data_IF_609542510524
#
_entry.id   IF_609542510524
#
_cell.length_a   1.000
_cell.length_b   1.000
_cell.length_c   1.000
_cell.angle_alpha   90.00
_cell.angle_beta   90.00
_cell.angle_gamma   90.00
#
_symmetry.space_group_name_H-M   'P 1'
#
loop_
_entity.id
_entity.type
_entity.pdbx_description
1 polymer ?
#
# COMPACT_ATOMS: atom_id res chain seq x y z
N UNK A 1 0.42 -23.28 -2.73
CA UNK A 1 0.95 -21.60 -2.86
C UNK A 1 1.98 -21.57 -1.42
N UNK A 2 3.22 -21.23 -1.83
CA UNK A 2 4.25 -20.31 -1.10
C UNK A 2 3.70 -19.20 -0.66
N UNK A 3 4.20 -19.01 0.48
CA UNK A 3 4.05 -17.09 1.14
C UNK A 3 4.98 -16.62 1.67
N UNK A 4 5.63 -15.96 1.61
CA UNK A 4 6.47 -14.67 2.34
C UNK A 4 5.79 -13.76 3.35
N UNK A 5 5.61 -13.29 4.17
CA UNK A 5 5.51 -12.27 4.99
C UNK A 5 6.54 -11.37 4.66
N UNK A 6 6.38 -9.81 4.41
CA UNK A 6 7.53 -8.83 4.69
C UNK A 6 6.85 -7.75 5.47
N UNK A 7 8.06 -7.71 6.68
CA UNK A 7 7.96 -7.06 7.67
C UNK A 7 8.84 -5.47 7.16
N UNK A 8 7.94 -4.39 6.76
CA UNK A 8 8.75 -3.09 6.43
C UNK A 8 9.55 -2.38 7.87
N UNK A 9 10.90 -2.22 7.84
CA UNK A 9 11.25 -1.35 9.27
C UNK A 9 12.05 0.32 8.83
N UNK A 10 11.77 1.42 9.55
CA UNK A 10 12.88 1.85 9.74
C UNK A 10 13.10 2.28 10.99
N UNK A 11 13.85 2.52 11.36
CA UNK A 11 14.29 2.96 12.95
C UNK A 11 13.47 2.47 14.21
N UNK A 12 12.65 0.99 13.76
CA UNK A 12 11.35 0.37 14.55
C UNK A 12 11.82 -0.25 15.71
N UNK A 13 13.12 -0.09 16.45
CA UNK A 13 13.09 -1.15 17.48
C UNK A 13 12.68 -1.45 18.04
N UNK A 14 11.65 -0.32 18.99
CA UNK A 14 10.74 -0.81 20.22
C UNK A 14 9.38 -1.38 19.75
N UNK A 15 8.46 -1.07 18.30
CA UNK A 15 7.82 -2.33 17.45
C UNK A 15 8.56 -3.02 16.97
N UNK A 16 9.47 -3.41 16.45
CA UNK A 16 10.02 -5.14 16.20
C UNK A 16 10.12 -6.06 17.78
N UNK A 17 10.75 -5.17 18.53
CA UNK A 17 9.98 -6.09 20.01
C UNK A 17 9.18 -6.06 20.79
N UNK A 18 8.10 -5.25 20.20
CA UNK A 18 6.51 -5.96 20.58
C UNK A 18 5.98 -6.22 19.47
N UNK A 19 6.41 -6.62 18.08
CA UNK A 19 5.27 -7.49 17.30
C UNK A 19 5.97 -8.54 16.95
N UNK A 20 7.34 -8.40 16.34
CA UNK A 20 7.64 -9.38 14.98
C UNK A 20 8.00 -10.72 15.49
N UNK A 21 7.96 -10.99 16.98
CA UNK A 21 8.12 -12.55 17.23
C UNK A 21 6.19 -12.80 17.31
N UNK A 22 5.58 -11.86 17.28
CA UNK A 22 3.88 -12.17 17.09
C UNK A 22 3.43 -12.22 15.62
N UNK A 23 4.09 -11.48 14.92
CA UNK A 23 4.05 -11.71 13.08
C UNK A 23 4.63 -12.75 13.16
N UNK A 24 5.99 -13.57 13.78
CA UNK A 24 6.25 -14.96 13.74
C UNK A 24 5.48 -16.12 13.85
N UNK A 25 5.16 -16.13 15.18
CA UNK A 25 3.95 -17.03 15.96
C UNK A 25 2.86 -17.03 15.04
N UNK A 26 2.14 -15.96 14.80
CA UNK A 26 0.51 -16.10 13.77
C UNK A 26 0.90 -16.21 12.85
N UNK A 27 1.76 -16.38 11.68
CA UNK A 27 2.25 -16.95 10.48
C UNK A 27 2.63 -18.32 9.84
N UNK A 28 1.44 -19.31 10.79
CA UNK A 28 2.15 -20.68 10.50
C UNK A 28 2.14 -20.99 9.09
N UNK A 29 1.70 -20.72 8.13
CA UNK A 29 1.65 -20.57 6.71
C UNK A 29 2.33 -20.30 6.12
N UNK A 30 3.42 -19.24 6.71
CA UNK A 30 4.60 -18.42 6.04
C UNK A 30 5.89 -19.57 5.63
N UNK A 31 6.08 -19.56 4.56
CA UNK A 31 7.46 -20.57 4.46
C UNK A 31 8.75 -19.46 4.59
N UNK A 32 8.28 -18.08 4.61
CA UNK A 32 9.52 -17.36 4.58
C UNK A 32 8.95 -15.89 5.56
N UNK A 33 9.40 -15.25 6.21
CA UNK A 33 9.58 -13.65 6.84
C UNK A 33 10.96 -12.79 6.82
N UNK A 34 10.54 -11.92 5.84
CA UNK A 34 11.46 -11.33 5.91
C UNK A 34 11.44 -9.87 6.52
N UNK A 35 12.26 -9.47 6.99
CA UNK A 35 12.21 -7.78 7.67
C UNK A 35 13.21 -7.70 6.65
N UNK A 36 12.25 -6.39 5.89
CA UNK A 36 12.51 -5.50 4.87
C UNK A 36 13.30 -4.16 5.75
N UNK A 37 14.45 -3.65 5.98
CA UNK A 37 15.34 -2.70 6.76
C UNK A 37 15.42 -1.52 5.91
N UNK A 38 15.16 -0.34 6.15
CA UNK A 38 15.03 0.37 5.42
C UNK A 38 16.50 1.26 5.90
N UNK A 39 17.87 0.96 5.91
CA UNK A 39 18.65 1.66 6.93
C UNK A 39 18.44 2.20 7.92
N UNK A 40 18.06 1.32 8.81
CA UNK A 40 17.71 2.17 9.99
C UNK A 40 19.22 2.07 11.09
N UNK A 41 19.34 3.38 11.96
CA UNK A 41 20.27 4.00 12.61
C UNK A 41 20.20 3.23 14.10
N UNK A 42 18.97 2.50 14.62
CA UNK A 42 18.55 2.43 15.56
C UNK A 42 19.77 0.49 15.89
N UNK A 43 19.05 -0.01 17.15
CA UNK A 43 19.95 -1.04 16.87
C UNK A 43 18.43 -2.35 16.77
N UNK A 44 17.48 -1.96 15.16
CA UNK A 44 16.89 -3.16 14.28
C UNK A 44 17.47 -4.39 14.48
N UNK A 45 18.75 -4.30 13.83
CA UNK A 45 19.64 -4.94 12.68
C UNK A 45 19.85 -6.27 13.73
N UNK A 46 20.74 -5.48 15.14
CA UNK A 46 21.10 -6.38 16.37
C UNK A 46 19.83 -7.32 16.77
N UNK A 47 18.92 -6.39 16.92
CA UNK A 47 18.32 -7.02 17.41
C UNK A 47 17.43 -8.52 16.90
N UNK A 48 16.79 -8.67 15.28
CA UNK A 48 16.38 -9.20 14.30
C UNK A 48 17.62 -10.28 13.98
N UNK A 49 18.64 -10.07 14.16
CA UNK A 49 20.06 -11.26 13.75
C UNK A 49 19.93 -11.96 15.02
N UNK A 50 19.44 -11.55 16.74
CA UNK A 50 19.35 -12.37 17.66
C UNK A 50 18.18 -13.17 17.46
N UNK A 51 17.49 -12.65 16.81
CA UNK A 51 15.93 -13.15 16.70
C UNK A 51 16.08 -14.37 15.45
N UNK A 52 16.99 -14.28 14.31
CA UNK A 52 17.24 -15.34 13.52
C UNK A 52 17.54 -16.66 14.26
N UNK A 53 18.32 -16.43 15.27
CA UNK A 53 19.09 -17.90 15.58
C UNK A 53 17.89 -18.49 16.54
N UNK A 54 16.83 -18.21 16.72
CA UNK A 54 15.80 -18.98 17.01
C UNK A 54 14.66 -19.22 15.79
N UNK A 55 14.29 -18.49 14.87
CA UNK A 55 13.57 -18.37 13.85
C UNK A 55 14.54 -18.31 12.45
N UNK A 56 14.38 -19.32 12.24
CA UNK A 56 15.41 -20.13 10.66
C UNK A 56 14.14 -19.90 9.59
N UNK A 57 13.10 -19.52 9.58
CA UNK A 57 12.32 -18.53 8.27
C UNK A 57 12.72 -17.11 8.72
N UNK A 58 13.07 -16.80 9.97
CA UNK A 58 13.13 -15.55 9.68
C UNK A 58 14.63 -14.98 8.91
N UNK A 59 14.44 -13.75 7.75
CA UNK A 59 15.44 -13.53 7.26
C UNK A 59 15.46 -11.78 6.85
N UNK A 60 16.35 -11.32 6.59
CA UNK A 60 16.89 -9.97 7.00
C UNK A 60 17.16 -9.53 5.75
N UNK A 61 16.66 -8.31 5.05
CA UNK A 61 16.84 -7.38 3.45
C UNK A 61 17.20 -6.23 4.34
N UNK A 62 18.31 -5.83 4.19
CA UNK A 62 18.76 -4.25 4.92
C UNK A 62 19.69 -3.52 3.64
N UNK A 63 19.19 -2.35 3.46
CA UNK A 63 19.35 -1.41 2.85
C UNK A 63 20.49 -0.73 2.90
N UNK A 64 21.54 -0.33 1.91
CA UNK A 64 22.63 0.93 2.82
C UNK A 64 22.45 2.54 2.33
N UNK A 65 21.05 2.63 2.35
CA UNK A 65 20.87 4.25 2.55
C UNK A 65 18.87 3.94 2.35
N UNK A 66 18.67 4.84 3.37
CA UNK A 66 16.64 5.09 2.70
C UNK A 66 16.18 5.36 1.79
N UNK A 67 15.56 4.64 0.93
CA UNK A 67 14.81 4.48 -0.14
C UNK A 67 13.48 5.20 0.06
N UNK A 68 12.89 4.89 1.17
CA UNK A 68 11.67 5.22 1.29
C UNK A 68 10.50 3.57 1.22
N UNK A 69 9.21 3.66 1.66
CA UNK A 69 8.82 2.96 2.64
C UNK A 69 8.28 1.91 0.74
N UNK A 70 7.73 2.53 -0.31
CA UNK A 70 7.85 1.93 -1.78
C UNK A 70 8.87 0.99 -2.31
N UNK A 71 10.02 1.94 -2.54
CA UNK A 71 11.19 1.19 -2.52
C UNK A 71 11.65 -0.37 -1.92
N UNK A 72 11.70 0.07 -0.90
CA UNK A 72 11.92 -1.27 0.24
C UNK A 72 11.42 -2.14 -0.06
N UNK A 73 9.61 -1.87 0.14
CA UNK A 73 9.12 -2.85 -0.37
C UNK A 73 8.69 -3.64 -1.08
N UNK A 74 9.29 -2.91 -2.19
CA UNK A 74 9.59 -3.06 -3.71
C UNK A 74 10.49 -4.68 -3.76
N UNK A 75 11.89 -3.99 -3.45
CA UNK A 75 13.11 -4.94 -3.47
C UNK A 75 12.93 -6.11 -2.31
N UNK A 76 12.15 -6.02 -1.63
CA UNK A 76 11.53 -7.24 -0.39
C UNK A 76 11.00 -8.50 -1.69
N UNK A 77 10.07 -7.70 -1.62
CA UNK A 77 8.84 -8.17 -3.25
C UNK A 77 10.30 -9.24 -4.20
N UNK A 78 10.73 -8.39 -4.64
CA UNK A 78 11.49 -9.11 -5.78
C UNK A 78 12.39 -9.78 -5.65
N UNK A 79 12.71 -10.09 -3.96
CA UNK A 79 13.89 -11.11 -3.57
C UNK A 79 12.70 -12.53 -2.92
N UNK A 80 11.78 -12.15 -2.52
CA UNK A 80 10.44 -13.16 -1.98
C UNK A 80 10.50 -14.27 -2.68
N UNK A 81 10.47 -15.16 -2.61
CA UNK A 81 10.10 -16.55 -2.74
C UNK A 81 8.58 -17.06 -2.99
N UNK A 82 7.92 -16.48 -2.12
CA UNK A 82 6.58 -16.76 -1.91
C UNK A 82 5.50 -16.35 -3.36
N UNK A 83 4.45 -17.45 -3.66
CA UNK A 83 3.62 -16.88 -4.61
C UNK A 83 2.69 -15.67 -4.36
N UNK A 84 2.07 -15.86 -2.84
CA UNK A 84 1.90 -14.98 -2.17
C UNK A 84 2.88 -14.54 -1.56
N UNK A 85 2.39 -12.69 -1.46
CA UNK A 85 3.14 -11.84 0.02
C UNK A 85 2.31 -11.08 0.43
N UNK A 86 2.43 -11.15 2.59
CA UNK A 86 2.14 -10.77 3.25
C UNK A 86 2.58 -9.16 2.85
N UNK A 87 1.91 -7.81 2.94
CA UNK A 87 2.32 -6.94 3.33
C UNK A 87 1.94 -6.32 4.57
N UNK A 88 3.28 -5.92 6.07
CA UNK A 88 3.07 -5.88 7.18
C UNK A 88 3.84 -4.79 7.41
N UNK A 89 3.45 -3.41 8.39
CA UNK A 89 4.32 -2.35 8.30
C UNK A 89 4.55 -3.19 10.23
N UNK A 90 5.75 -2.56 10.35
CA UNK A 90 6.20 -3.07 12.20
C UNK A 90 5.36 -2.92 13.15
N UNK A 91 4.33 -1.98 12.78
CA UNK A 91 3.86 -1.56 14.20
C UNK A 91 2.12 -2.32 13.97
N UNK A 92 2.14 -3.38 13.18
CA UNK A 92 0.94 -4.68 13.02
C UNK A 92 1.37 -5.33 14.15
N UNK A 93 -0.12 -5.93 14.91
CA UNK A 93 -0.02 -7.49 15.31
C UNK A 93 -1.25 -7.72 15.26
N UNK A 94 -0.60 -9.06 14.35
CA UNK A 94 -1.65 -10.01 13.51
C UNK A 94 -2.01 -11.25 14.58
N UNK A 95 -3.80 -10.83 14.46
CA UNK A 95 -4.82 -11.79 15.21
C UNK A 95 -4.03 -13.64 14.56
N UNK A 96 -4.25 -14.57 15.16
CA UNK A 96 -4.46 -15.56 14.81
C UNK A 96 -5.47 -16.21 13.27
N UNK A 97 -4.75 -17.04 12.37
CA UNK A 97 -6.00 -17.30 10.95
C UNK A 97 -5.51 -16.16 10.60
N UNK A 98 -4.94 -14.64 10.57
CA UNK A 98 -5.04 -13.73 9.25
C UNK A 98 -4.81 -14.37 8.06
N UNK A 99 -3.45 -14.70 8.16
CA UNK A 99 -3.01 -15.18 6.46
C UNK A 99 -4.37 -15.99 5.93
N UNK A 100 -4.80 -17.76 6.91
CA UNK A 100 -5.76 -18.09 6.17
C UNK A 100 -7.23 -17.82 5.59
N UNK A 101 -7.39 -16.74 6.38
CA UNK A 101 -8.57 -16.47 6.37
C UNK A 101 -8.65 -16.06 5.31
N UNK A 102 -8.11 -15.30 4.41
CA UNK A 102 -7.75 -14.82 2.80
C UNK A 102 -7.20 -16.05 2.19
N UNK A 103 -7.08 -17.39 2.08
CA UNK A 103 -6.25 -17.85 1.26
C UNK A 103 -7.26 -18.70 0.08
N UNK A 104 -8.65 -18.80 0.68
CA UNK A 104 -9.82 -19.33 -0.13
C UNK A 104 -10.08 -18.46 -1.18
N UNK A 105 -10.02 -17.15 -1.68
CA UNK A 105 -10.10 -16.36 -2.22
C UNK A 105 -9.17 -16.13 -3.67
N UNK A 106 -7.69 -16.84 -3.24
CA UNK A 106 -6.78 -17.09 -4.29
C UNK A 106 -7.42 -18.08 -5.53
N UNK A 107 -8.34 -18.88 -5.14
CA UNK A 107 -9.20 -19.99 -5.98
C UNK A 107 -9.83 -19.25 -7.22
N UNK A 108 -10.12 -18.30 -7.08
CA UNK A 108 -10.53 -16.66 -8.37
C UNK A 108 -9.27 -16.02 -8.69
N UNK A 109 -8.42 -16.52 -10.01
CA UNK A 109 -7.23 -16.16 -10.62
C UNK A 109 -7.48 -14.50 -10.58
N UNK A 110 -8.79 -14.23 -10.63
CA UNK A 110 -9.05 -12.61 -10.92
C UNK A 110 -8.46 -11.66 -9.63
N UNK A 111 -8.49 -12.53 -8.32
CA UNK A 111 -8.48 -11.71 -7.06
C UNK A 111 -6.96 -11.75 -7.42
N UNK A 112 -6.28 -10.88 -7.33
CA UNK A 112 -4.95 -10.66 -7.09
C UNK A 112 -4.68 -9.98 -5.42
N UNK A 113 -5.36 -9.75 -4.62
CA UNK A 113 -5.10 -9.60 -2.90
C UNK A 113 -6.59 -8.99 -2.05
N UNK A 114 -5.92 -9.39 -1.13
CA UNK A 114 -6.68 -9.33 -0.17
C UNK A 114 -6.61 -8.14 1.15
N UNK A 115 -7.24 -7.20 1.25
CA UNK A 115 -6.77 -6.64 2.38
C UNK A 115 -7.52 -7.30 4.19
N UNK A 116 -6.85 -7.14 4.64
CA UNK A 116 -6.85 -7.22 6.33
C UNK A 116 -8.16 -6.22 7.18
N UNK A 117 -8.82 -6.66 8.02
CA UNK A 117 -9.22 -5.66 8.58
C UNK A 117 -8.82 -5.39 9.71
N UNK A 118 -8.38 -3.96 9.92
CA UNK A 118 -7.62 -3.43 10.88
C UNK A 118 -8.15 -2.93 12.13
N UNK A 119 -8.40 -4.00 13.15
CA UNK A 119 -9.22 -3.60 14.19
C UNK A 119 -9.25 -1.59 14.52
N UNK A 120 -10.66 -1.37 14.88
CA UNK A 120 -11.33 -0.21 15.02
C UNK A 120 -11.34 0.85 13.98
N UNK A 121 -10.35 0.22 12.98
CA UNK A 121 -10.39 0.71 11.04
C UNK A 121 -11.23 -0.53 10.66
N UNK A 122 -12.83 -1.15 10.72
CA UNK A 122 -12.77 -2.45 9.69
C UNK A 122 -13.13 -2.41 8.79
N UNK A 123 -12.72 -1.31 7.77
CA UNK A 123 -13.50 -0.87 6.88
C UNK A 123 -12.88 -1.13 5.26
N UNK A 124 -13.57 -1.88 4.28
CA UNK A 124 -12.73 -1.85 2.52
C UNK A 124 -13.22 -0.29 2.12
N UNK A 125 -12.53 0.25 1.32
CA UNK A 125 -12.03 1.42 0.47
C UNK A 125 -13.31 1.53 -0.70
N UNK A 126 -14.38 2.53 -0.54
CA UNK A 126 -15.07 3.19 -1.87
C UNK A 126 -14.56 4.13 -2.49
N UNK A 127 -14.18 4.00 -3.91
CA UNK A 127 -14.10 5.19 -4.89
C UNK A 127 -15.17 5.87 -5.20
N UNK A 128 -15.36 7.04 -5.66
CA UNK A 128 -15.80 8.41 -6.20
C UNK A 128 -15.18 8.92 -6.66
N UNK A 129 -15.95 9.94 -7.56
CA UNK A 129 -15.50 11.23 -7.82
C UNK A 129 -15.81 12.23 -7.49
N UNK A 130 -15.27 13.30 -6.54
CA UNK A 130 -15.76 14.52 -6.36
C UNK A 130 -14.51 15.70 -6.58
N UNK A 131 -15.30 16.80 -7.34
CA UNK A 131 -14.60 18.13 -7.45
C UNK A 131 -13.49 17.76 -8.03
N UNK A 132 -13.29 17.30 -8.87
CA UNK A 132 -12.00 17.04 -9.92
C UNK A 132 -10.99 15.97 -9.43
N UNK A 133 -11.14 15.64 -8.30
CA UNK A 133 -10.62 14.49 -7.74
C UNK A 133 -11.09 13.00 -7.76
N UNK A 134 -10.42 12.01 -7.67
CA UNK A 134 -10.70 10.44 -7.26
C UNK A 134 -10.51 10.59 -5.67
N UNK A 135 -11.73 10.46 -4.76
CA UNK A 135 -11.89 10.62 -3.66
C UNK A 135 -12.31 8.95 -3.45
N UNK A 136 -11.87 8.69 -1.95
CA UNK A 136 -12.08 7.50 -1.36
C UNK A 136 -13.11 7.37 0.42
N UNK A 137 -13.83 7.33 0.90
CA UNK A 137 -14.65 6.69 1.98
C UNK A 137 -14.55 5.44 2.36
N UNK A 138 -14.34 5.11 4.08
CA UNK A 138 -14.59 3.69 4.51
C UNK A 138 -16.01 3.31 3.86
N UNK A 139 -16.11 1.79 3.76
CA UNK A 139 -16.98 0.92 3.94
C UNK A 139 -17.02 0.20 4.87
N UNK A 140 -18.11 -0.21 5.75
CA UNK A 140 -18.42 -1.29 6.22
C UNK A 140 -18.98 -2.68 5.97
N UNK A 141 -18.78 -3.51 5.98
CA UNK A 141 -19.02 -4.51 6.04
C UNK A 141 -18.65 -6.31 7.16
N UNK A 142 -19.84 -6.92 7.32
CA UNK A 142 -19.24 -8.26 8.17
C UNK A 142 -19.37 -9.54 7.02
N UNK A 143 -19.26 -9.24 5.58
CA UNK A 143 -19.28 -10.12 4.53
C UNK A 143 -17.57 -9.35 4.08
N UNK A 144 -16.97 -10.64 3.22
CA UNK A 144 -15.71 -9.88 2.03
C UNK A 144 -16.46 -9.26 1.15
N UNK A 145 -15.59 -7.59 0.42
CA UNK A 145 -16.20 -6.97 -0.45
C UNK A 145 -15.04 -6.82 -0.86
N UNK A 146 -15.36 -6.29 -2.46
CA UNK A 146 -14.40 -5.52 -2.95
C UNK A 146 -13.73 -4.28 -2.41
N UNK A 147 -12.74 -3.87 -2.64
CA UNK A 147 -11.69 -2.70 -2.18
C UNK A 147 -11.47 -2.44 -3.30
N UNK A 148 -11.33 -0.51 -3.22
CA UNK A 148 -10.93 0.30 -4.46
C UNK A 148 -8.96 0.12 -3.91
N UNK A 149 -8.89 -0.43 -3.01
CA UNK A 149 -7.38 -0.34 -3.16
C UNK A 149 -7.35 -1.39 -1.74
N UNK A 150 -5.76 -1.73 -1.30
CA UNK A 150 -5.27 -2.28 -0.45
C UNK A 150 -4.20 -1.30 0.52
N UNK A 151 -4.13 -1.58 2.04
CA UNK A 151 -3.23 -1.38 2.76
C UNK A 151 -1.53 -1.86 2.69
N UNK A 152 -0.94 -0.64 1.95
CA UNK A 152 0.35 -1.85 1.81
C UNK A 152 1.02 -2.23 3.30
N UNK A 153 0.44 -1.90 4.20
CA UNK A 153 1.08 -2.67 5.70
C UNK A 153 0.23 -3.42 5.90
N UNK A 154 -1.10 -3.70 5.47
CA UNK A 154 -1.89 -4.70 5.80
C UNK A 154 -2.59 -5.56 5.26
N UNK A 155 -1.87 -6.34 3.90
CA UNK A 155 -2.76 -7.30 3.24
C UNK A 155 -1.65 -8.05 2.68
N UNK A 156 -2.71 -9.26 1.95
CA UNK A 156 -1.93 -10.60 0.94
C UNK A 156 -1.62 -10.26 -0.37
N UNK A 157 -1.28 -10.17 -1.41
CA UNK A 157 -1.36 -10.07 -2.88
C UNK A 157 -0.63 -11.23 -3.58
N UNK A 158 -0.55 -11.61 -4.36
CA UNK A 158 0.28 -12.53 -5.34
C UNK A 158 0.94 -11.65 -6.08
N UNK A 159 2.08 -12.28 -5.94
CA UNK A 159 3.50 -11.57 -6.34
C UNK A 159 3.67 -11.28 -7.00
N UNK A 160 3.41 -12.55 -8.52
CA UNK A 160 3.72 -11.78 -10.13
C UNK A 160 2.95 -10.70 -10.46
N UNK A 161 1.54 -11.01 -9.63
CA UNK A 161 0.80 -9.97 -10.13
C UNK A 161 1.27 -8.52 -9.78
N UNK A 162 1.75 -8.41 -8.68
CA UNK A 162 2.33 -7.45 -7.76
C UNK A 162 3.58 -6.82 -9.38
N UNK A 163 4.58 -7.33 -9.50
CA UNK A 163 5.72 -7.24 -9.64
C UNK A 163 5.42 -6.99 -11.32
N UNK A 164 3.97 -7.97 -12.22
CA UNK A 164 3.91 -7.40 -13.79
C UNK A 164 3.35 -6.29 -13.78
N UNK A 165 2.32 -5.37 -12.14
CA UNK A 165 1.78 -4.27 -12.55
C UNK A 165 2.65 -3.16 -11.91
N UNK A 166 4.23 -3.61 -12.15
CA UNK A 166 5.15 -2.50 -11.50
C UNK A 166 5.63 -2.49 -9.96
N UNK A 167 4.64 -2.96 -9.16
CA UNK A 167 4.72 -2.46 -7.47
C UNK A 167 4.37 -1.51 -7.14
N UNK A 168 4.87 -0.60 -6.19
CA UNK A 168 4.17 0.35 -5.83
C UNK A 168 5.29 1.76 -6.86
N UNK A 169 4.48 2.72 -7.02
CA UNK A 169 5.08 3.39 -8.03
C UNK A 169 5.64 4.62 -7.43
N UNK A 170 7.05 4.66 -7.73
CA UNK A 170 7.91 5.58 -6.92
C UNK A 170 7.92 7.36 -7.37
N UNK A 171 6.81 7.44 -7.85
CA UNK A 171 5.90 9.04 -8.25
C UNK A 171 5.67 9.51 -7.36
N UNK A 172 5.44 8.41 -5.93
CA UNK A 172 4.80 9.02 -5.04
C UNK A 172 5.36 9.16 -3.33
N UNK A 173 6.81 8.89 -4.14
CA UNK A 173 8.06 9.27 -3.08
C UNK A 173 7.69 10.76 -2.49
N UNK A 174 8.00 10.60 -1.00
CA UNK A 174 8.58 9.24 -0.01
C UNK A 174 7.64 8.66 0.55
N UNK A 175 6.12 9.03 0.31
CA UNK A 175 5.08 7.99 1.18
C UNK A 175 3.81 8.55 0.44
N UNK A 176 2.43 7.77 0.98
CA UNK A 176 1.15 7.79 0.76
C UNK A 176 0.90 8.29 -0.93
N UNK A 177 -0.33 7.10 -1.30
CA UNK A 177 -0.71 7.04 -2.63
C UNK A 177 -0.30 5.61 -3.58
N UNK A 178 0.68 5.63 -3.02
CA UNK A 178 1.61 4.01 -3.42
C UNK A 178 0.62 3.13 -3.80
N UNK A 179 -0.26 2.42 -3.02
CA UNK A 179 -1.21 2.14 -2.12
C UNK A 179 -2.56 1.42 -3.49
N UNK A 180 -2.86 3.28 -3.05
CA UNK A 180 -3.68 3.68 -4.60
C UNK A 180 -3.83 3.67 -5.38
N UNK A 181 -2.73 4.00 -6.23
CA UNK A 181 -2.60 3.95 -7.30
C UNK A 181 -2.28 2.46 -7.59
N UNK A 182 -1.94 1.62 -6.94
CA UNK A 182 -1.44 -0.03 -7.30
C UNK A 182 -2.72 -0.47 -7.21
N UNK A 183 -3.99 0.16 -6.52
CA UNK A 183 -5.10 -0.39 -6.17
C UNK A 183 -5.58 -0.38 -7.69
N UNK A 184 -5.58 1.02 -7.99
CA UNK A 184 -6.55 1.65 -10.11
C UNK A 184 -5.45 1.16 -10.98
N UNK A 185 -4.54 0.37 -10.62
CA UNK A 185 -3.72 0.07 -11.98
C UNK A 185 -4.10 -1.36 -11.94
N UNK A 186 -4.68 -2.25 -11.01
CA UNK A 186 -5.43 -3.44 -10.15
C UNK A 186 -6.41 -3.30 -11.35
N UNK A 187 -7.49 -2.51 -10.93
CA UNK A 187 -8.78 -2.22 -11.29
C UNK A 187 -8.92 -2.09 -12.73
N UNK A 188 -7.50 -1.20 -13.00
CA UNK A 188 -7.97 -0.73 -14.67
C UNK A 188 -7.57 -2.21 -15.85
N UNK A 189 -6.52 -3.17 -15.11
CA UNK A 189 -6.19 -3.93 -15.12
C UNK A 189 -7.21 -5.50 -15.53
N UNK A 190 -8.21 -5.01 -15.14
CA UNK A 190 -9.43 -6.00 -14.88
C UNK A 190 -9.51 -7.78 -13.61
N UNK A 191 -8.68 -7.03 -13.25
CA UNK A 191 -8.18 -7.35 -11.39
C UNK A 191 -9.45 -6.96 -10.64
N UNK A 192 -9.20 -8.35 -9.55
CA UNK A 192 -10.10 -8.22 -8.36
C UNK A 192 -9.51 -7.53 -7.18
N UNK A 193 -9.81 -6.81 -6.29
CA UNK A 193 -8.96 -6.09 -5.21
C UNK A 193 -10.08 -6.69 -4.07
N UNK A 194 -9.76 -7.88 -2.99
CA UNK A 194 -11.00 -7.79 -1.78
C UNK A 194 -10.65 -7.63 -0.46
N UNK A 195 -11.62 -7.16 0.38
CA UNK A 195 -11.31 -7.03 1.85
C UNK A 195 -12.19 -8.13 2.71
N UNK A 196 -11.19 -8.56 3.50
CA UNK A 196 -11.88 -10.24 4.29
C UNK A 196 -11.86 -9.55 5.97
N UNK A 197 -13.10 -9.18 6.48
CA UNK A 197 -13.50 -9.00 7.77
C UNK A 197 -12.72 -9.78 8.94
N UNK A 198 -12.56 -11.11 8.60
CA UNK A 198 -12.06 -12.12 9.41
C UNK A 198 -10.37 -12.45 8.92
N UNK A 199 -9.99 -11.99 8.56
CA UNK A 199 -8.70 -11.06 8.82
C UNK A 199 -7.61 -10.14 9.24
N UNK A 200 -8.16 -10.60 11.14
CA UNK A 200 -8.11 -9.31 11.34
C UNK A 200 -6.54 -9.10 11.92
N UNK A 201 -6.64 -7.99 12.18
CA UNK A 201 -4.67 -7.10 12.44
C UNK A 201 -4.80 -6.02 13.38
N UNK A 202 -4.29 -5.82 14.21
CA UNK A 202 -4.22 -4.38 15.00
C UNK A 202 -3.53 -3.25 14.42
N UNK A 203 -3.72 -2.27 13.64
CA UNK A 203 -2.87 -1.39 13.35
C UNK A 203 -2.53 -0.34 14.52
N UNK A 204 -1.59 -0.23 15.10
CA UNK A 204 -1.23 0.76 16.04
C UNK A 204 -1.34 1.96 15.88
N UNK A 205 -0.72 2.23 14.34
CA UNK A 205 -0.91 3.88 14.12
C UNK A 205 0.83 4.62 14.46
N UNK A 206 1.70 3.58 15.35
CA UNK A 206 2.58 4.04 15.62
C UNK A 206 4.01 4.94 15.25
N UNK A 207 3.43 4.93 13.86
CA UNK A 207 3.86 5.11 12.60
C UNK A 207 5.48 6.13 12.85
N UNK A 208 6.06 6.35 11.98
CA UNK A 208 7.57 6.81 11.75
C UNK A 208 7.44 8.26 11.23
N UNK A 209 5.98 8.48 10.28
CA UNK A 209 5.07 9.23 9.64
C UNK A 209 5.15 10.33 10.51
N UNK A 210 4.42 10.07 11.50
CA UNK A 210 3.97 11.05 13.02
C UNK A 210 5.50 12.11 13.35
N UNK A 211 6.63 11.72 12.66
CA UNK A 211 7.61 12.82 13.04
C UNK A 211 8.62 13.35 12.40
N UNK A 212 7.50 13.61 11.06
CA UNK A 212 7.21 14.40 9.96
C UNK A 212 6.69 15.61 10.67
N UNK A 213 6.96 17.06 10.03
CA UNK A 213 6.30 18.14 10.38
C UNK A 213 4.82 18.08 9.64
N UNK A 214 3.90 18.50 10.00
CA UNK A 214 1.98 18.60 9.86
C UNK A 214 2.43 19.29 8.59
N UNK A 215 3.12 20.36 7.88
CA UNK A 215 2.72 21.09 6.98
C UNK A 215 3.07 20.25 5.78
N UNK A 216 4.84 19.33 6.07
CA UNK A 216 4.99 18.60 4.57
C UNK A 216 4.21 17.49 4.67
N UNK A 217 3.83 16.65 5.57
CA UNK A 217 2.59 15.71 5.64
C UNK A 217 1.60 16.14 4.70
N UNK A 218 1.15 17.37 5.28
CA UNK A 218 -0.22 17.94 3.98
C UNK A 218 0.30 18.33 2.49
N UNK A 219 1.46 18.57 2.51
CA UNK A 219 2.07 19.08 1.26
C UNK A 219 2.43 17.84 0.06
N UNK A 220 3.08 16.88 1.10
CA UNK A 220 3.15 15.29 0.11
C UNK A 220 1.55 14.94 -0.05
N UNK A 221 0.78 14.68 0.69
CA UNK A 221 -0.83 14.22 0.45
C UNK A 221 -1.04 14.63 -0.66
N UNK A 222 -1.28 16.45 -0.52
CA UNK A 222 -1.34 16.96 -2.01
C UNK A 222 -1.42 16.70 -3.07
N UNK A 223 0.23 16.88 -2.84
CA UNK A 223 0.98 16.64 -4.05
C UNK A 223 0.70 15.00 -5.04
N UNK A 224 0.51 14.14 -3.86
CA UNK A 224 0.54 13.04 -4.82
C UNK A 224 -1.25 12.55 -4.77
N UNK A 225 -2.08 13.21 -3.97
CA UNK A 225 -3.33 13.07 -4.39
C UNK A 225 -3.27 13.72 -6.05
N UNK A 226 -3.00 14.76 -6.32
CA UNK A 226 -3.08 15.33 -7.95
C UNK A 226 -2.52 14.26 -8.76
N UNK A 227 -0.77 13.62 -8.36
CA UNK A 227 -0.19 12.88 -9.16
C UNK A 227 -0.91 11.65 -9.30
N UNK A 228 -1.94 10.97 -8.40
CA UNK A 228 -2.82 10.18 -8.75
C UNK A 228 -3.74 10.17 -10.06
N UNK A 229 -4.71 10.79 -9.97
CA UNK A 229 -5.33 11.71 -10.88
C UNK A 229 -4.58 11.69 -12.12
N UNK A 230 -3.47 12.63 -12.28
CA UNK A 230 -2.77 13.04 -13.52
C UNK A 230 -2.16 11.65 -14.37
N UNK A 231 -1.90 10.89 -12.94
CA UNK A 231 -1.27 9.01 -13.43
C UNK A 231 -2.32 8.42 -14.09
N UNK A 232 -3.00 8.25 -13.35
CA UNK A 232 -4.59 7.40 -13.56
C UNK A 232 -5.56 7.46 -14.37
N UNK A 233 -6.08 8.36 -14.33
CA UNK A 233 -7.12 8.86 -14.90
C UNK A 233 -6.76 9.20 -16.73
N UNK A 234 -8.17 8.68 -17.45
CA UNK A 234 -7.86 8.89 -18.70
C UNK A 234 -8.97 9.29 -19.20
N UNK A 235 -10.04 9.39 -18.91
CA UNK A 235 -11.14 10.09 -18.99
C UNK A 235 -11.09 11.70 -19.21
N UNK A 236 -11.27 12.27 -20.58
CA UNK A 236 -11.06 13.86 -20.99
C UNK A 236 -11.58 14.35 -20.18
N UNK A 237 -12.99 14.51 -19.63
CA UNK A 237 -14.20 14.98 -19.12
C UNK A 237 -13.70 15.00 -17.65
N UNK A 238 -13.30 13.79 -17.10
CA UNK A 238 -12.57 14.28 -15.73
C UNK A 238 -11.25 14.75 -15.37
N UNK A 239 -10.19 14.60 -16.73
CA UNK A 239 -9.11 15.70 -16.60
C UNK A 239 -9.47 17.19 -16.75
N UNK A 240 -10.56 17.21 -17.39
CA UNK A 240 -11.30 18.74 -17.44
C UNK A 240 -11.34 19.27 -16.11
N UNK A 241 -12.47 18.23 -15.87
CA UNK A 241 -12.64 18.88 -14.24
C UNK A 241 -11.83 18.74 -13.32
N UNK A 242 -10.76 17.82 -13.37
CA UNK A 242 -9.53 18.05 -12.10
C UNK A 242 -8.73 19.73 -12.75
N UNK A 243 -8.63 19.88 -14.02
CA UNK A 243 -7.18 21.25 -14.14
C UNK A 243 -8.48 22.27 -14.37
N UNK A 244 -9.75 22.50 -14.39
CA UNK A 244 -10.85 24.00 -13.37
C UNK A 244 -10.96 23.54 -12.19
N UNK A 245 -10.74 22.44 -11.40
CA UNK A 245 -10.87 22.52 -9.64
C UNK A 245 -9.58 22.80 -9.42
N UNK A 246 -8.32 22.77 -10.17
CA UNK A 246 -6.91 22.62 -9.51
C UNK A 246 -7.02 24.22 -9.79
N UNK A 247 -7.26 25.26 -11.14
CA UNK A 247 -7.55 26.16 -11.07
C UNK A 247 -8.64 27.66 -10.02
N UNK A 248 -9.36 26.94 -9.69
CA UNK A 248 -10.53 27.32 -8.47
C UNK A 248 -9.36 27.17 -7.06
N UNK A 249 -8.67 26.38 -6.73
CA UNK A 249 -8.06 25.85 -5.98
C UNK A 249 -6.67 27.24 -5.95
N UNK A 250 -6.38 27.15 -7.16
CA UNK A 250 -4.84 28.46 -6.97
C UNK A 250 -6.16 30.20 -6.49
N UNK A 251 -6.86 30.20 -7.48
CA UNK A 251 -7.35 31.08 -6.84
C UNK A 251 -7.93 31.61 -5.62
N UNK A 252 -8.34 30.46 -4.89
CA UNK A 252 -8.62 30.21 -3.18
C UNK A 252 -7.20 30.44 -2.65
N UNK A 253 -6.18 29.96 -3.29
CA UNK A 253 -4.97 29.99 -2.39
C UNK A 253 -3.58 29.53 -3.19
N UNK A 254 -2.66 31.07 -3.86
CA UNK A 254 -2.05 30.85 -4.47
C UNK A 254 -0.79 29.20 -3.99
N UNK A 255 -0.69 29.44 -2.52
CA UNK A 255 0.14 28.22 -2.40
C UNK A 255 -0.35 26.76 -3.26
N UNK A 256 -1.42 26.27 -3.82
CA UNK A 256 -1.88 25.28 -4.55
C UNK A 256 -1.08 25.31 -5.90
N UNK A 257 -0.14 26.55 -6.51
CA UNK A 257 0.16 26.52 -8.11
C UNK A 257 1.35 25.43 -7.65
N UNK A 258 1.98 25.85 -6.14
CA UNK A 258 3.70 25.01 -6.06
C UNK A 258 3.01 23.68 -6.18
N UNK A 259 1.87 23.09 -5.39
CA UNK A 259 2.06 21.43 -5.69
C UNK A 259 1.43 21.10 -6.87
N UNK A 260 1.22 21.72 -7.67
CA UNK A 260 0.86 21.65 -9.28
C UNK A 260 2.37 21.70 -9.85
N UNK A 261 3.37 22.37 -9.60
CA UNK A 261 4.48 22.71 -10.14
C UNK A 261 5.07 21.25 -9.53
N UNK A 262 5.45 21.15 -8.47
CA UNK A 262 6.28 20.04 -7.45
C UNK A 262 5.29 18.56 -8.38
N UNK A 263 4.22 18.38 -8.76
CA UNK A 263 3.13 16.96 -9.23
C UNK A 263 4.12 17.00 -10.69
N UNK A 264 3.71 18.12 -11.35
CA UNK A 264 4.58 17.78 -12.54
C UNK A 264 6.01 17.54 -13.06
N UNK A 265 6.71 18.34 -11.62
CA UNK A 265 8.22 17.80 -12.00
C UNK A 265 8.19 16.29 -11.30
N UNK A 266 7.38 15.78 -10.38
CA UNK A 266 7.68 13.75 -10.22
C UNK A 266 7.39 13.26 -11.05
N UNK A 267 5.97 13.73 -12.45
CA UNK A 267 5.71 12.95 -13.14
C UNK A 267 6.91 13.10 -14.44
N UNK A 268 7.58 14.00 -14.53
CA UNK A 268 8.41 14.23 -15.65
C UNK A 268 9.54 13.16 -14.93
N UNK A 269 10.04 12.86 -13.86
CA UNK A 269 10.90 11.97 -12.86
C UNK A 269 10.66 10.58 -13.69
N UNK A 270 9.36 9.75 -13.21
CA UNK A 270 9.35 8.97 -13.08
C UNK A 270 7.96 8.43 -14.32
N UNK A 271 8.75 7.19 -14.89
CA UNK A 271 7.91 7.19 -16.60
C UNK A 271 6.56 6.51 -15.50
N UNK A 272 5.60 6.51 -16.41
CA UNK A 272 4.78 5.61 -16.16
C UNK A 272 4.74 3.76 -15.68
N UNK A 273 4.09 3.43 -15.25
CA UNK A 273 3.93 1.50 -15.35
C UNK A 273 3.13 1.14 -16.15
N UNK A 274 3.33 0.82 -17.24
CA UNK A 274 2.75 0.11 -18.43
C UNK A 274 1.82 -0.67 -17.19
N UNK A 275 0.29 -0.80 -17.75
CA UNK A 275 -0.96 -1.80 -17.28
C UNK A 275 -1.82 -1.74 -18.24
N UNK A 276 -2.83 -3.40 -18.45
CA UNK A 276 -3.31 -3.02 -19.38
C UNK A 276 -4.42 -2.20 -19.30
N UNK A 277 -5.19 -2.08 -20.22
CA UNK A 277 -6.19 -1.41 -19.70
C UNK A 277 -7.91 -1.80 -20.63
N UNK A 278 -8.36 -3.14 -19.37
CA UNK A 278 -9.38 -3.57 -19.49
C UNK A 278 -10.49 -2.48 -19.54
N UNK A 279 -10.50 -2.08 -18.15
CA UNK A 279 -11.63 -1.14 -17.77
C UNK A 279 -11.32 0.32 -17.99
N UNK A 280 -12.72 1.51 -17.90
CA UNK A 280 -12.47 1.97 -18.09
C UNK A 280 -12.86 3.28 -16.76
N UNK A 281 -12.11 4.42 -16.46
CA UNK A 281 -12.41 5.11 -15.25
C UNK A 281 -13.85 5.16 -14.81
N UNK A 282 -14.90 5.37 -15.97
CA UNK A 282 -16.02 4.97 -15.30
C UNK A 282 -16.29 3.53 -14.98
N UNK A 283 -16.26 2.62 -15.53
CA UNK A 283 -16.03 1.07 -15.15
C UNK A 283 -16.19 0.99 -13.42
N UNK A 284 -14.43 1.71 -13.56
CA UNK A 284 -13.95 1.46 -12.42
C UNK A 284 -15.20 2.06 -11.06
N UNK A 285 -15.61 3.52 -11.39
CA UNK A 285 -15.93 4.19 -10.37
C UNK A 285 -17.25 3.11 -10.50
N UNK A 286 -18.38 3.31 -10.86
CA UNK A 286 -19.32 2.11 -11.04
C UNK A 286 -19.32 0.93 -10.16
N UNK A 287 -17.70 0.22 -9.93
CA UNK A 287 -17.98 -0.71 -9.35
C UNK A 287 -18.26 -0.43 -7.88
N UNK A 288 -17.75 0.67 -7.68
CA UNK A 288 -18.31 1.41 -5.78
C UNK A 288 -19.29 1.84 -5.44
N UNK A 289 -20.51 2.62 -6.61
CA UNK A 289 -21.23 3.22 -6.23
C UNK A 289 -22.97 2.42 -5.49
N UNK A 290 -22.49 1.27 -5.31
CA UNK A 290 -23.45 -0.01 -5.04
C UNK A 290 -23.16 -0.12 -3.32
#
# INVERSE_FOLDING_TARGET
MKISVIVTNWNGLNLLKKYLEKVIVNSPEADEIILADDCSEDESLVYVKELQKKYSKLKIIAHKKNQGFGRNTNDAVKKAKGELIVLLNSDIDPHENYIKNSLSHFKNPKVIGVGFAELGHENYAKLFWKSGYLQFVPGTSTKTHISAWLSGGSAIIRRDYFLKLGGFDHVYEPFYFEDFDFGLRAWRSGYTLLWEPKSIVEHKHESTISKFPKKFLIYVKERNHLISVLRNVTDKNLLLQNKIFSLLRILSGPNYLKIILAAHKQLKKYPTPICSSELSDKDILKLFEK
#
